data_IF_467134181070
#
_entry.id   IF_467134181070
#
_cell.length_a   1.000
_cell.length_b   1.000
_cell.length_c   1.000
_cell.angle_alpha   90.00
_cell.angle_beta   90.00
_cell.angle_gamma   90.00
#
_symmetry.space_group_name_H-M   'P 1'
#
loop_
_entity.id
_entity.type
_entity.pdbx_description
1 polymer ?
#
# COMPACT_ATOMS: atom_id res chain seq x y z
N UNK A 1 -2.99 11.48 11.53
CA UNK A 1 -2.29 11.84 10.13
C UNK A 1 -1.35 10.87 9.98
N UNK A 2 -0.10 11.68 10.71
CA UNK A 2 1.18 11.07 11.05
C UNK A 2 1.52 9.60 11.40
N UNK A 3 0.95 9.33 12.39
CA UNK A 3 1.17 8.00 12.98
C UNK A 3 0.72 6.99 12.15
N UNK A 4 -0.39 6.75 11.08
CA UNK A 4 -0.35 5.96 9.96
C UNK A 4 0.43 5.78 9.24
N UNK A 5 0.83 6.88 8.67
CA UNK A 5 1.69 6.91 7.87
C UNK A 5 2.67 6.13 7.61
N UNK A 6 3.66 6.46 9.28
CA UNK A 6 4.50 5.68 9.95
C UNK A 6 4.43 3.81 10.23
N UNK A 7 3.45 3.94 10.44
CA UNK A 7 2.95 2.60 10.90
C UNK A 7 3.77 1.29 9.03
N UNK A 8 2.81 2.25 7.83
CA UNK A 8 3.08 1.35 6.69
C UNK A 8 4.42 1.88 5.98
N UNK A 9 4.97 2.92 6.34
CA UNK A 9 6.66 3.08 5.86
C UNK A 9 7.37 2.17 7.27
N UNK A 10 7.00 1.66 8.17
CA UNK A 10 7.71 0.52 8.93
C UNK A 10 7.49 -0.66 8.36
N UNK A 11 6.25 -1.15 8.06
CA UNK A 11 6.30 -1.96 7.50
C UNK A 11 7.00 -2.57 5.99
N UNK A 12 7.02 -1.19 5.40
CA UNK A 12 7.77 -1.79 4.06
C UNK A 12 9.07 -1.62 4.56
N UNK A 13 9.67 -1.13 5.26
CA UNK A 13 10.82 -0.63 6.15
C UNK A 13 11.22 -2.28 6.10
N UNK A 14 10.90 -3.10 7.09
CA UNK A 14 10.73 -4.12 7.55
C UNK A 14 10.82 -5.42 6.31
N UNK A 15 10.05 -5.55 4.99
CA UNK A 15 10.00 -5.93 3.89
C UNK A 15 11.08 -5.76 3.10
N UNK A 16 11.68 -4.40 2.73
CA UNK A 16 12.81 -4.25 2.07
C UNK A 16 14.06 -4.47 2.63
N UNK A 17 14.39 -4.18 4.21
CA UNK A 17 15.35 -4.47 4.93
C UNK A 17 15.22 -5.66 5.97
N UNK A 18 14.68 -6.82 5.81
CA UNK A 18 14.25 -7.82 5.90
C UNK A 18 15.62 -8.86 6.12
N UNK A 19 16.34 -8.51 5.49
CA UNK A 19 18.12 -9.51 5.25
C UNK A 19 19.10 -8.80 6.51
N UNK A 20 18.43 -7.57 6.59
CA UNK A 20 19.49 -6.78 7.44
C UNK A 20 19.27 -7.13 8.75
N UNK A 21 18.27 -7.89 9.59
CA UNK A 21 18.03 -8.28 10.67
C UNK A 21 17.44 -9.84 10.69
N UNK A 22 17.35 -10.40 9.98
CA UNK A 22 17.28 -11.97 9.22
C UNK A 22 18.26 -12.39 8.60
N UNK A 23 18.79 -13.69 8.72
CA UNK A 23 19.36 -14.24 7.92
C UNK A 23 19.21 -14.90 6.20
N UNK A 24 20.07 -15.42 5.50
CA UNK A 24 19.54 -15.67 3.95
C UNK A 24 18.60 -16.91 4.31
N UNK A 25 18.93 -17.68 5.17
CA UNK A 25 17.77 -19.23 5.46
C UNK A 25 16.18 -19.07 5.84
N UNK A 26 16.45 -17.73 6.07
CA UNK A 26 15.13 -17.10 6.56
C UNK A 26 14.23 -16.61 5.19
N UNK A 27 14.92 -16.85 3.97
CA UNK A 27 14.31 -16.28 2.91
C UNK A 27 12.65 -16.92 2.50
N UNK A 28 12.85 -18.06 3.17
CA UNK A 28 11.69 -18.95 3.03
C UNK A 28 10.35 -18.69 3.90
N UNK A 29 10.71 -17.58 5.32
CA UNK A 29 9.56 -17.45 5.84
C UNK A 29 9.69 -15.99 5.47
N UNK A 30 10.28 -15.18 4.75
CA UNK A 30 10.00 -13.62 4.67
C UNK A 30 8.39 -13.47 4.01
N UNK A 31 8.39 -14.21 3.07
CA UNK A 31 6.82 -14.09 2.88
C UNK A 31 5.90 -14.42 3.65
N UNK A 32 5.96 -15.24 4.60
CA UNK A 32 4.91 -15.44 5.78
C UNK A 32 5.09 -14.26 6.77
N UNK A 33 6.29 -13.62 7.32
CA UNK A 33 6.71 -12.90 8.09
C UNK A 33 6.04 -11.48 7.41
N UNK A 34 6.50 -11.29 6.66
CA UNK A 34 6.05 -9.76 5.76
C UNK A 34 4.15 -9.51 5.46
N UNK A 35 3.14 -11.08 5.64
CA UNK A 35 1.98 -10.90 5.89
C UNK A 35 1.99 -11.46 7.50
N UNK A 36 2.20 -11.76 7.94
CA UNK A 36 2.00 -11.19 9.56
C UNK A 36 2.12 -9.59 9.90
N UNK A 37 2.78 -8.96 9.61
CA UNK A 37 3.02 -7.59 9.74
C UNK A 37 2.36 -7.04 8.72
N UNK A 38 1.98 -7.22 7.80
CA UNK A 38 1.32 -6.40 7.10
C UNK A 38 0.02 -6.85 7.68
N UNK A 39 -0.82 -7.97 8.40
CA UNK A 39 -1.71 -8.43 8.71
C UNK A 39 -1.92 -7.55 10.30
N UNK A 40 -0.91 -7.27 11.08
CA UNK A 40 -0.58 -6.36 12.48
C UNK A 40 -1.06 -4.88 12.17
N UNK A 41 -0.32 -4.32 11.08
CA UNK A 41 -0.59 -2.89 10.36
C UNK A 41 -1.59 -2.74 10.20
N UNK A 42 -2.38 -3.46 9.32
CA UNK A 42 -3.59 -3.31 8.81
C UNK A 42 -4.55 -3.13 9.76
N UNK A 43 -4.91 -4.19 11.00
CA UNK A 43 -5.63 -4.07 12.35
C UNK A 43 -5.37 -2.54 13.41
N UNK A 44 -3.65 -1.93 13.30
CA UNK A 44 -3.69 -1.26 14.37
C UNK A 44 -4.23 0.25 12.87
N UNK A 45 -4.59 -0.22 11.65
CA UNK A 45 -4.96 1.04 10.79
C UNK A 45 -6.45 1.23 11.19
N UNK A 46 -6.78 -0.07 11.25
CA UNK A 46 -8.50 -0.17 11.64
C UNK A 46 -9.08 0.03 12.73
N UNK A 47 -7.95 -0.58 14.21
CA UNK A 47 -8.83 0.21 15.39
C UNK A 47 -8.24 1.99 15.24
N UNK A 48 -7.76 2.59 13.92
CA UNK A 48 -7.56 4.32 14.16
C UNK A 48 -8.35 4.38 13.00
N UNK A 49 -9.37 3.98 12.88
CA UNK A 49 -10.68 4.06 11.24
C UNK A 49 -11.81 4.91 11.98
N UNK A 50 -11.74 5.35 13.60
CA UNK A 50 -13.06 6.07 13.77
C UNK A 50 -13.08 7.18 13.15
N UNK A 51 -12.14 8.01 12.68
CA UNK A 51 -12.21 9.51 12.53
C UNK A 51 -11.77 9.74 10.80
N UNK A 52 -11.79 8.62 9.68
CA UNK A 52 -10.95 8.84 9.09
C UNK A 52 -11.60 7.71 7.73
N UNK A 53 -12.43 6.56 7.78
CA UNK A 53 -12.48 5.50 7.43
C UNK A 53 -12.57 5.97 5.47
N UNK A 54 -12.72 6.97 5.28
CA UNK A 54 -13.57 7.12 3.81
C UNK A 54 -12.46 8.34 2.96
N UNK A 55 -11.32 8.56 3.98
CA UNK A 55 -10.57 9.86 3.45
C UNK A 55 -9.53 9.08 2.01
N UNK A 56 -9.39 9.98 1.34
CA UNK A 56 -7.88 9.28 0.00
C UNK A 56 -7.01 8.56 0.70
N UNK A 57 -6.77 9.55 2.15
CA UNK A 57 -5.11 9.00 2.70
C UNK A 57 -5.76 7.76 3.22
N UNK A 58 -6.68 7.11 3.85
CA UNK A 58 -6.68 6.26 4.77
C UNK A 58 -6.89 5.14 3.74
N UNK A 59 -7.69 5.15 2.60
CA UNK A 59 -7.89 4.04 1.57
C UNK A 59 -6.72 4.17 0.96
N UNK A 60 -5.37 4.67 0.17
CA UNK A 60 -4.27 4.73 -0.18
C UNK A 60 -3.65 3.98 1.10
N UNK A 61 -3.41 4.16 2.36
CA UNK A 61 -2.38 3.74 3.42
C UNK A 61 -3.26 2.31 3.26
N UNK A 62 -4.18 1.74 3.68
CA UNK A 62 -5.27 0.01 3.33
C UNK A 62 -5.10 -0.05 2.05
N UNK A 63 -4.73 0.21 1.27
CA UNK A 63 -4.24 -0.31 -0.18
C UNK A 63 -2.95 -0.42 -0.22
N UNK A 64 -2.06 0.09 0.31
CA UNK A 64 -0.57 -0.02 0.73
C UNK A 64 -0.02 -1.51 1.58
N UNK A 65 -1.21 -1.89 2.22
CA UNK A 65 -1.15 -3.08 2.89
C UNK A 65 -1.87 -4.07 2.58
N UNK A 66 -2.74 -4.44 1.39
CA UNK A 66 -3.70 -5.13 1.27
C UNK A 66 -2.80 -5.91 -0.52
N UNK A 67 -2.91 -6.58 -0.35
CA UNK A 67 -2.46 -7.92 -1.74
C UNK A 67 -3.69 -7.03 -2.53
N UNK A 68 -4.98 -7.11 -2.48
CA UNK A 68 -5.95 -6.84 -3.25
C UNK A 68 -5.99 -5.62 -2.94
N UNK A 69 -5.41 -4.94 -3.30
CA UNK A 69 -5.70 -2.95 -2.92
C UNK A 69 -6.55 -2.29 -4.41
N UNK A 70 -6.88 -3.12 -5.34
CA UNK A 70 -7.50 -1.98 -6.03
C UNK A 70 -8.38 -1.49 -5.60
N UNK A 71 -9.40 -2.05 -5.03
CA UNK A 71 -10.63 -1.36 -5.10
C UNK A 71 -10.35 0.09 -3.61
N UNK A 72 -9.65 -0.25 -2.63
CA UNK A 72 -9.28 0.61 -1.97
C UNK A 72 -8.43 1.88 -2.49
N UNK A 73 -7.53 1.33 -3.56
CA UNK A 73 -6.47 2.63 -4.39
C UNK A 73 -7.38 3.14 -5.36
N UNK A 74 -8.27 2.50 -5.90
CA UNK A 74 -9.20 3.11 -7.21
C UNK A 74 -10.14 4.24 -6.50
N UNK A 75 -10.85 4.16 -4.97
CA UNK A 75 -11.42 4.83 -4.67
C UNK A 75 -10.73 6.04 -4.19
N UNK A 76 -9.78 5.79 -3.55
CA UNK A 76 -8.62 6.82 -3.14
C UNK A 76 -8.34 7.81 -3.99
N UNK A 77 -7.70 7.30 -5.21
CA UNK A 77 -8.16 8.15 -6.55
C UNK A 77 -8.89 8.86 -6.82
N UNK A 78 -10.23 8.48 -6.64
CA UNK A 78 -11.51 9.05 -7.22
C UNK A 78 -11.47 10.19 -5.99
N UNK A 79 -11.44 9.79 -4.56
CA UNK A 79 -11.73 10.80 -3.65
C UNK A 79 -10.45 11.93 -3.84
N UNK A 80 -9.56 12.12 -4.12
CA UNK A 80 -8.40 12.72 -4.32
C UNK A 80 -7.58 12.86 -5.86
N UNK A 81 -7.83 12.99 -6.60
CA UNK A 81 -7.75 12.85 -8.18
C UNK A 81 -6.18 13.74 -8.30
N UNK A 82 -5.58 14.36 -7.63
CA UNK A 82 -4.43 15.19 -7.41
C UNK A 82 -3.48 13.96 -6.37
N UNK A 83 -3.80 12.72 -5.74
CA UNK A 83 -2.98 12.36 -4.90
C UNK A 83 -2.02 10.95 -5.94
N UNK A 84 -1.22 12.38 -6.29
CA UNK A 84 0.22 10.99 -7.33
C UNK A 84 0.43 9.96 -6.67
N UNK A 85 0.41 9.67 -4.86
CA UNK A 85 0.97 8.24 -4.88
C UNK A 85 -0.38 7.24 -4.65
N UNK A 86 -1.13 8.21 -4.40
CA UNK A 86 -2.17 6.93 -4.89
C UNK A 86 -2.42 6.22 -6.61
N UNK A 87 -2.18 7.09 -7.33
CA UNK A 87 -2.38 6.74 -8.49
C UNK A 87 -1.00 5.78 -8.80
N UNK A 88 0.52 6.23 -8.82
CA UNK A 88 1.29 5.07 -8.94
C UNK A 88 1.17 3.93 -8.26
N UNK A 89 0.66 3.63 -6.79
CA UNK A 89 0.39 2.51 -6.17
C UNK A 89 -0.64 1.78 -6.95
N UNK A 90 -1.39 2.58 -7.55
CA UNK A 90 -2.57 1.46 -8.54
C UNK A 90 -1.66 1.15 -9.81
N UNK A 91 -1.32 1.71 -10.27
CA UNK A 91 -0.34 1.32 -11.49
C UNK A 91 0.77 0.18 -11.21
N UNK A 92 0.99 0.45 -9.85
CA UNK A 92 2.12 -1.02 -9.78
C UNK A 92 0.92 -1.97 -9.35
N UNK A 93 0.26 -2.17 -8.91
CA UNK A 93 -1.11 -3.07 -8.61
C UNK A 93 -1.09 -3.45 -9.60
N UNK A 94 -1.98 -2.93 -10.82
CA UNK A 94 -2.01 -3.13 -12.55
C UNK A 94 -1.11 -4.14 -13.19
N UNK A 95 0.19 -3.24 -12.76
CA UNK A 95 1.65 -3.86 -13.52
C UNK A 95 2.28 -5.35 -12.87
N UNK A 96 1.66 -5.34 -11.51
CA UNK A 96 2.38 -6.96 -11.09
C UNK A 96 1.12 -7.93 -11.49
N UNK A 97 -0.17 -7.10 -11.98
CA UNK A 97 -1.41 -8.78 -12.48
C UNK A 97 -1.24 -8.28 -14.03
N UNK A 98 0.29 -8.05 -14.79
CA UNK A 98 0.00 -7.69 -16.20
C UNK A 98 -0.62 -7.02 -17.11
N UNK A 99 -1.69 -6.08 -16.21
CA UNK A 99 -2.62 -5.17 -16.82
C UNK A 99 -1.85 -3.93 -17.10
N UNK A 100 -1.53 -4.31 -18.53
CA UNK A 100 0.03 -2.80 -18.76
C UNK A 100 -0.82 -1.45 -19.47
N UNK A 101 -2.03 -2.24 -19.54
CA UNK A 101 -3.04 -0.79 -20.44
C UNK A 101 -3.84 0.19 -18.87
N UNK A 102 -4.27 -0.62 -17.81
CA UNK A 102 -4.75 0.39 -16.50
C UNK A 102 -3.01 0.41 -16.05
N UNK A 103 -2.51 0.22 -16.02
CA UNK A 103 -0.82 0.38 -15.27
C UNK A 103 -0.42 1.86 -15.84
N UNK A 104 -0.51 1.75 -17.67
CA UNK A 104 -0.21 2.87 -18.26
C UNK A 104 -1.11 4.03 -18.14
N UNK A 105 -2.53 3.81 -17.95
CA UNK A 105 -3.57 4.80 -17.29
C UNK A 105 -3.15 5.19 -16.28
N UNK A 106 -3.12 4.74 -15.21
CA UNK A 106 -2.56 5.22 -14.01
C UNK A 106 -1.50 5.95 -13.88
N UNK A 107 -0.21 5.15 -14.26
CA UNK A 107 0.99 6.63 -14.39
C UNK A 107 0.88 7.61 -15.06
N UNK A 108 0.17 7.79 -15.98
CA UNK A 108 -0.40 9.34 -17.28
C UNK A 108 -1.37 9.79 -16.19
N UNK A 109 -2.30 9.12 -15.50
CA UNK A 109 -3.16 9.92 -14.74
C UNK A 109 -2.14 10.78 -13.54
N UNK A 110 -1.43 10.03 -13.07
CA UNK A 110 -0.11 10.63 -11.97
C UNK A 110 0.63 12.04 -12.12
N UNK A 111 0.96 11.93 -13.53
CA UNK A 111 1.47 13.01 -14.37
C UNK A 111 0.23 14.02 -14.95
N UNK A 112 -0.63 14.15 -15.01
CA UNK A 112 -1.31 15.07 -15.12
C UNK A 112 -2.11 16.06 -14.57
N UNK A 113 -1.98 15.57 -12.88
CA UNK A 113 -2.07 16.26 -11.78
C UNK A 113 -1.06 17.19 -11.42
#
# INVERSE_FOLDING_TARGET
>A
MFLSQELVDDLYSFRDRYFETHSVEDAGRKQNDVAQEMAKTLKRLEEKEDLYKNSAQFLLLRGRCLNAAEECLSRAVKLEPGLVEGWNTLGEQYWKKGDLTAAKTCFTGAQQQ
#
